data_IF_504306164626
#
_entry.id   IF_504306164626
#
_cell.length_a   1.000
_cell.length_b   1.000
_cell.length_c   1.000
_cell.angle_alpha   90.00
_cell.angle_beta   90.00
_cell.angle_gamma   90.00
#
_symmetry.space_group_name_H-M   'P 1'
#
loop_
_entity.id
_entity.type
_entity.pdbx_description
1 polymer ?
#
# COMPACT_ATOMS: atom_id res chain seq x y z
N UNK A 1 -61.68 -35.07 -23.67
CA UNK A 1 -60.12 -35.44 -23.93
C UNK A 1 -59.68 -34.09 -24.43
N UNK A 2 -58.94 -33.41 -23.63
CA UNK A 2 -58.47 -32.13 -24.07
C UNK A 2 -57.02 -32.05 -24.18
N UNK A 3 -56.02 -32.02 -24.72
CA UNK A 3 -54.55 -32.11 -25.15
C UNK A 3 -54.19 -30.53 -24.30
N UNK A 4 -53.42 -30.19 -23.88
CA UNK A 4 -52.67 -28.76 -23.39
C UNK A 4 -51.21 -28.95 -24.30
N UNK A 5 -50.72 -28.75 -24.92
CA UNK A 5 -49.84 -28.29 -25.60
C UNK A 5 -49.19 -27.12 -24.41
N UNK A 6 -47.80 -27.66 -23.53
CA UNK A 6 -46.72 -26.72 -22.48
C UNK A 6 -46.03 -26.69 -23.40
N UNK A 7 -45.63 -25.55 -23.92
CA UNK A 7 -44.59 -24.77 -24.78
C UNK A 7 -43.47 -24.19 -23.88
N UNK A 8 -42.26 -25.38 -23.96
CA UNK A 8 -41.32 -24.73 -23.00
C UNK A 8 -40.53 -23.54 -23.61
N UNK A 9 -40.26 -22.19 -23.13
CA UNK A 9 -39.73 -21.43 -23.26
C UNK A 9 -38.26 -21.58 -22.47
N UNK A 10 -37.05 -21.99 -23.21
CA UNK A 10 -36.09 -21.46 -22.69
C UNK A 10 -35.47 -20.17 -22.89
N UNK A 11 -34.87 -19.83 -22.23
CA UNK A 11 -33.86 -18.10 -22.07
C UNK A 11 -32.86 -18.35 -22.40
N UNK A 12 -32.56 -17.29 -23.87
CA UNK A 12 -30.95 -17.42 -24.05
C UNK A 12 -29.77 -17.64 -23.07
N UNK A 13 -29.12 -18.34 -23.37
CA UNK A 13 -27.84 -18.16 -22.37
C UNK A 13 -26.84 -16.94 -22.64
N UNK A 14 -27.24 -16.26 -21.31
CA UNK A 14 -25.93 -15.36 -21.65
C UNK A 14 -24.11 -15.67 -21.67
N UNK A 15 -23.72 -15.02 -22.66
CA UNK A 15 -22.32 -15.26 -23.04
C UNK A 15 -21.46 -14.33 -21.67
N UNK A 16 -20.62 -15.26 -20.97
CA UNK A 16 -19.92 -14.59 -19.88
C UNK A 16 -18.41 -13.54 -21.10
N UNK A 17 -18.90 -12.16 -20.63
CA UNK A 17 -17.67 -11.50 -21.40
C UNK A 17 -16.54 -11.28 -19.97
N UNK A 18 -15.41 -11.75 -21.27
CA UNK A 18 -13.78 -12.65 -20.83
C UNK A 18 -13.61 -11.00 -20.64
N UNK A 19 -12.58 -11.39 -19.18
CA UNK A 19 -11.94 -10.18 -18.49
C UNK A 19 -10.92 -9.40 -19.55
N UNK A 20 -10.28 -8.43 -19.47
CA UNK A 20 -9.88 -7.79 -20.15
C UNK A 20 -8.03 -7.50 -20.01
N UNK A 21 -7.40 -8.28 -19.22
CA UNK A 21 -6.42 -8.57 -19.17
C UNK A 21 -5.38 -9.21 -19.74
N UNK A 22 -5.71 -9.09 -21.36
CA UNK A 22 -4.64 -9.51 -21.60
C UNK A 22 -3.06 -8.31 -22.39
N UNK A 23 -3.64 -7.35 -22.29
CA UNK A 23 -2.89 -6.23 -22.84
C UNK A 23 -1.71 -5.82 -22.34
N UNK A 24 -0.70 -6.38 -21.41
CA UNK A 24 0.83 -6.47 -20.51
C UNK A 24 1.72 -6.91 -20.94
N UNK A 25 1.78 -7.70 -22.27
CA UNK A 25 2.45 -8.36 -22.97
C UNK A 25 2.95 -8.11 -24.27
N UNK A 26 3.74 -6.80 -24.66
CA UNK A 26 4.57 -6.30 -25.62
C UNK A 26 5.02 -4.88 -25.02
N UNK A 27 6.26 -5.00 -24.67
CA UNK A 27 7.26 -3.89 -24.04
C UNK A 27 8.58 -4.67 -24.17
N UNK A 28 9.19 -5.64 -24.99
CA UNK A 28 10.77 -5.70 -24.67
C UNK A 28 11.10 -5.72 -26.54
N UNK A 29 12.21 -4.95 -26.61
CA UNK A 29 13.26 -5.12 -27.46
C UNK A 29 12.73 -4.18 -28.89
N UNK A 30 13.20 -3.25 -28.72
CA UNK A 30 14.86 -2.35 -29.63
C UNK A 30 15.14 -1.30 -29.07
N UNK A 31 16.29 -0.95 -29.34
CA UNK A 31 17.20 -0.09 -29.26
C UNK A 31 18.59 0.17 -28.83
N UNK A 32 19.63 -0.49 -29.62
CA UNK A 32 21.01 -0.41 -29.61
C UNK A 32 21.59 1.01 -30.23
N UNK A 33 22.73 1.00 -29.34
CA UNK A 33 23.76 2.24 -30.36
C UNK A 33 23.30 3.28 -30.92
N UNK A 34 24.10 4.75 -30.20
CA UNK A 34 24.90 5.62 -30.65
C UNK A 34 26.12 5.79 -29.53
N UNK A 35 27.34 5.63 -30.09
CA UNK A 35 28.28 6.60 -29.12
C UNK A 35 28.22 8.19 -30.00
N UNK A 36 28.24 9.14 -29.06
CA UNK A 36 28.82 10.17 -29.88
C UNK A 36 29.67 11.23 -28.57
N UNK A 37 30.74 11.31 -28.79
CA UNK A 37 32.01 12.38 -27.89
C UNK A 37 31.83 13.95 -28.12
N UNK A 38 31.32 14.51 -27.13
CA UNK A 38 32.45 15.89 -27.22
C UNK A 38 31.70 16.88 -26.19
N UNK A 39 32.08 17.56 -25.76
CA UNK A 39 31.99 18.72 -24.94
C UNK A 39 31.86 19.45 -23.72
N UNK A 40 32.58 19.61 -23.29
CA UNK A 40 32.97 20.34 -21.78
C UNK A 40 32.34 21.77 -22.35
N UNK A 41 30.82 22.02 -21.72
CA UNK A 41 30.30 23.26 -21.10
C UNK A 41 30.34 23.57 -19.73
N UNK A 42 31.25 24.02 -18.61
CA UNK A 42 31.36 24.53 -17.66
C UNK A 42 30.15 25.71 -17.65
N UNK A 43 29.37 25.68 -16.89
CA UNK A 43 28.08 26.51 -17.04
C UNK A 43 28.00 26.85 -15.22
N UNK A 44 28.54 27.66 -14.77
CA UNK A 44 28.60 28.53 -13.20
C UNK A 44 26.92 28.53 -13.17
N UNK A 45 26.34 28.17 -12.28
CA UNK A 45 24.80 28.41 -12.22
C UNK A 45 24.71 29.06 -10.47
N UNK A 46 24.54 30.13 -10.54
CA UNK A 46 24.59 31.13 -9.75
C UNK A 46 23.96 30.65 -8.66
N UNK A 47 24.35 31.26 -7.02
CA UNK A 47 24.00 31.02 -5.67
C UNK A 47 22.64 31.30 -5.39
N UNK A 48 21.70 30.53 -5.38
CA UNK A 48 20.52 30.50 -4.89
C UNK A 48 20.78 29.85 -2.89
N UNK A 49 20.99 31.11 -2.09
CA UNK A 49 21.00 30.79 -0.87
C UNK A 49 19.49 30.80 -0.23
N UNK A 50 19.07 29.65 0.07
CA UNK A 50 17.70 29.96 0.88
C UNK A 50 17.25 28.10 0.74
N UNK A 51 17.06 27.46 2.14
CA UNK A 51 16.61 26.11 2.53
C UNK A 51 17.69 25.07 2.05
N UNK A 52 18.74 25.49 3.15
CA UNK A 52 19.60 24.31 2.65
C UNK A 52 20.01 23.26 3.88
N UNK A 53 19.04 22.62 4.59
CA UNK A 53 18.94 21.66 5.51
C UNK A 53 18.03 20.68 5.21
N UNK A 54 17.30 20.39 4.42
CA UNK A 54 16.63 19.16 3.77
C UNK A 54 16.73 18.39 2.57
N UNK A 55 17.96 18.61 2.07
CA UNK A 55 18.35 17.53 0.66
C UNK A 55 19.05 16.40 0.80
N UNK A 56 19.32 15.86 2.00
CA UNK A 56 20.34 14.84 2.14
C UNK A 56 19.87 13.66 2.96
N UNK A 57 18.41 13.28 3.09
CA UNK A 57 18.43 12.24 4.36
C UNK A 57 17.23 11.57 4.21
N UNK A 58 16.54 12.24 2.79
CA UNK A 58 14.89 11.25 3.31
C UNK A 58 14.64 10.15 2.44
N UNK A 59 15.18 9.60 1.08
CA UNK A 59 14.52 8.41 0.41
C UNK A 59 15.20 7.49 0.69
N UNK A 60 16.43 7.52 1.85
CA UNK A 60 17.30 6.18 1.63
C UNK A 60 17.29 5.02 2.62
N UNK A 61 16.26 5.68 3.90
CA UNK A 61 16.30 4.85 5.39
C UNK A 61 15.08 3.43 5.12
N UNK A 62 13.82 3.67 4.64
CA UNK A 62 13.15 2.82 4.54
C UNK A 62 13.62 1.65 3.03
N UNK A 63 14.47 2.44 2.00
CA UNK A 63 14.89 1.15 1.12
C UNK A 63 16.12 0.67 1.35
N UNK A 64 16.78 1.08 2.06
CA UNK A 64 17.89 0.19 3.12
C UNK A 64 17.39 -0.54 4.44
N UNK A 65 16.01 -0.18 4.69
CA UNK A 65 15.65 -1.33 5.82
C UNK A 65 15.68 -2.40 5.66
N UNK A 66 16.60 -3.43 5.31
CA UNK A 66 16.25 -4.71 4.85
C UNK A 66 15.36 -5.89 5.64
N UNK A 67 15.44 -5.63 6.52
CA UNK A 67 14.53 -6.00 8.24
C UNK A 67 13.33 -5.17 8.19
N UNK A 68 13.01 -4.18 7.51
CA UNK A 68 11.64 -3.65 7.70
C UNK A 68 10.84 -3.95 6.01
N UNK A 69 11.76 -4.53 4.88
CA UNK A 69 11.01 -5.08 3.85
C UNK A 69 10.91 -6.52 4.05
N UNK A 70 11.49 -6.92 4.80
CA UNK A 70 11.57 -8.62 4.71
C UNK A 70 10.24 -9.01 6.27
N UNK A 71 10.02 -7.99 6.79
CA UNK A 71 8.76 -8.16 7.73
C UNK A 71 7.48 -7.90 6.94
N UNK A 72 7.68 -6.51 6.09
CA UNK A 72 6.32 -6.24 5.37
C UNK A 72 6.25 -7.36 4.22
N UNK A 73 7.25 -8.09 3.76
CA UNK A 73 6.85 -9.05 2.78
C UNK A 73 6.07 -10.24 3.51
N UNK A 74 6.31 -10.39 4.80
CA UNK A 74 5.90 -11.75 5.66
C UNK A 74 3.93 -11.06 5.80
N UNK A 75 4.00 -9.93 5.97
CA UNK A 75 2.63 -9.45 6.58
C UNK A 75 2.34 -9.54 4.70
N UNK A 76 2.24 -9.47 4.25
CA UNK A 76 1.86 -9.25 3.14
C UNK A 76 1.48 -10.69 2.32
N UNK A 77 1.94 -11.49 2.57
CA UNK A 77 1.85 -13.05 2.46
C UNK A 77 0.74 -13.92 3.42
N UNK A 78 0.51 -12.99 4.57
CA UNK A 78 -0.19 -13.59 5.92
C UNK A 78 -1.46 -12.99 5.34
N UNK A 79 -1.54 -11.68 4.72
CA UNK A 79 -2.95 -11.03 4.24
C UNK A 79 -3.44 -11.56 2.64
N UNK A 80 -2.03 -11.96 2.01
CA UNK A 80 -2.91 -12.90 0.63
C UNK A 80 -3.88 -13.83 1.23
N UNK A 81 -2.86 -14.32 2.31
CA UNK A 81 -4.12 -15.85 2.62
C UNK A 81 -5.16 -15.59 2.95
N UNK A 82 -5.24 -14.59 3.60
CA UNK A 82 -6.98 -13.88 4.39
C UNK A 82 -7.64 -13.62 3.41
N UNK A 83 -7.28 -13.13 1.56
CA UNK A 83 -8.30 -12.60 1.19
C UNK A 83 -7.72 -10.85 0.94
N UNK A 84 -6.89 -10.49 1.28
CA UNK A 84 -6.53 -9.05 1.28
C UNK A 84 -5.07 -8.85 0.46
N UNK A 85 -4.60 -7.46 -0.03
CA UNK A 85 -2.91 -6.84 -0.61
C UNK A 85 -2.55 -6.06 0.41
N UNK A 86 -1.38 -6.11 1.10
CA UNK A 86 -0.51 -5.22 1.57
C UNK A 86 -0.15 -3.85 0.40
N UNK A 87 -0.13 -2.70 0.55
CA UNK A 87 0.73 -2.05 -0.70
C UNK A 87 1.47 -0.62 0.70
N UNK A 88 2.78 -1.22 0.79
CA UNK A 88 3.74 -0.06 1.19
C UNK A 88 4.42 0.70 1.15
N UNK A 89 4.53 1.93 1.19
CA UNK A 89 5.42 2.76 1.15
C UNK A 89 6.41 3.67 1.70
N UNK A 90 7.62 3.71 1.48
CA UNK A 90 8.50 5.22 2.29
C UNK A 90 8.05 6.20 1.97
N UNK A 91 7.59 7.09 3.26
CA UNK A 91 7.16 8.24 3.86
C UNK A 91 7.69 8.80 4.56
N UNK A 92 8.14 9.81 3.90
CA UNK A 92 8.89 11.22 4.51
C UNK A 92 10.23 10.95 5.14
N UNK A 93 11.22 11.72 5.77
CA UNK A 93 12.50 11.70 5.89
C UNK A 93 12.72 10.95 7.27
N UNK A 94 11.57 10.42 7.89
CA UNK A 94 12.18 9.38 9.02
C UNK A 94 12.50 7.78 8.68
N UNK A 95 11.78 7.68 7.57
CA UNK A 95 12.24 6.33 7.51
C UNK A 95 10.91 5.09 7.67
N UNK A 96 9.55 6.21 8.17
CA UNK A 96 9.10 5.45 7.99
C UNK A 96 7.77 5.06 6.86
N UNK A 97 7.00 4.33 7.36
CA UNK A 97 6.18 3.36 6.44
C UNK A 97 4.94 3.56 6.08
N UNK A 98 4.30 4.41 5.12
CA UNK A 98 2.73 4.33 4.90
C UNK A 98 2.43 3.06 4.25
N UNK A 99 1.14 2.55 5.06
CA UNK A 99 0.47 0.85 4.61
C UNK A 99 -0.68 0.99 4.72
N UNK A 100 -1.46 0.40 3.48
CA UNK A 100 -2.66 0.25 3.13
C UNK A 100 -3.06 -0.87 2.63
N UNK A 101 -4.18 -1.07 3.02
CA UNK A 101 -4.33 -2.91 2.79
C UNK A 101 -5.66 -2.54 2.31
N UNK A 102 -6.09 -3.40 1.00
CA UNK A 102 -7.02 -3.75 0.23
C UNK A 102 -8.03 -5.03 -0.31
N UNK A 103 -9.33 -5.16 -0.45
CA UNK A 103 -9.45 -6.70 0.24
C UNK A 103 -9.48 -7.15 -1.70
N UNK A 104 -9.33 -8.38 -1.38
CA UNK A 104 -9.16 -9.22 -2.87
C UNK A 104 -9.94 -10.01 -3.30
N UNK A 105 -10.58 -10.34 -1.75
CA UNK A 105 -11.84 -11.44 -1.70
C UNK A 105 -12.31 -11.54 -0.42
N UNK A 106 -13.11 -10.74 -0.56
CA UNK A 106 -13.94 -10.48 0.53
C UNK A 106 -14.66 -11.70 1.74
N UNK A 107 -15.29 -13.02 0.98
CA UNK A 107 -15.46 -13.46 1.34
C UNK A 107 -14.07 -14.46 2.89
N UNK A 108 -13.16 -14.25 2.26
CA UNK A 108 -12.15 -14.58 3.28
C UNK A 108 -11.62 -13.56 4.11
N UNK A 109 -11.80 -12.24 3.49
CA UNK A 109 -11.40 -10.53 4.46
C UNK A 109 -12.23 -10.47 5.51
N UNK A 110 -13.59 -11.46 5.59
CA UNK A 110 -14.88 -10.97 6.47
C UNK A 110 -14.38 -11.83 7.46
N UNK A 111 -13.17 -12.84 7.54
CA UNK A 111 -13.14 -13.55 8.90
C UNK A 111 -11.88 -12.98 9.88
N UNK A 112 -11.62 -11.56 9.31
CA UNK A 112 -10.32 -10.90 9.80
C UNK A 112 -10.51 -9.28 9.98
N UNK A 113 -11.25 -8.82 9.20
CA UNK A 113 -12.00 -7.35 8.88
C UNK A 113 -12.79 -7.19 9.02
N UNK A 114 -13.95 -5.88 8.98
CA UNK A 114 -15.22 -5.94 9.32
C UNK A 114 -15.70 -4.64 8.53
N UNK A 115 -17.07 -4.23 8.27
CA UNK A 115 -17.40 -3.37 7.45
C UNK A 115 -17.71 -3.78 5.99
N UNK A 116 -18.30 -2.89 5.01
CA UNK A 116 -17.89 -3.66 3.72
C UNK A 116 -16.53 -3.65 2.67
N UNK A 117 -17.07 -4.66 2.39
CA UNK A 117 -15.65 -5.83 1.77
C UNK A 117 -15.69 -6.29 0.27
N UNK A 118 -16.00 -5.28 -0.38
CA UNK A 118 -16.29 -5.40 -1.62
C UNK A 118 -14.56 -5.00 -2.52
N UNK A 119 -14.27 -6.59 -3.42
CA UNK A 119 -12.96 -6.82 -3.94
C UNK A 119 -12.71 -5.55 -4.83
N UNK A 120 -11.23 -5.28 -4.70
CA UNK A 120 -10.99 -4.23 -5.14
C UNK A 120 -10.77 -2.97 -4.40
N UNK A 121 -11.28 -2.59 -3.03
CA UNK A 121 -11.47 -1.41 -2.23
C UNK A 121 -10.97 -1.70 -0.99
N UNK A 122 -10.31 -0.32 -0.81
CA UNK A 122 -9.46 -0.44 0.43
C UNK A 122 -10.19 -0.82 1.79
N UNK A 123 -10.15 -1.64 2.99
CA UNK A 123 -10.42 -1.83 3.78
C UNK A 123 -10.63 -0.82 4.74
N UNK A 124 -12.38 -0.19 5.25
CA UNK A 124 -12.61 1.17 5.79
C UNK A 124 -11.72 1.24 6.85
N UNK A 125 -10.92 2.25 6.91
CA UNK A 125 -10.66 2.87 8.23
C UNK A 125 -10.56 4.29 8.89
N UNK A 126 -12.08 4.73 8.06
CA UNK A 126 -12.60 6.12 8.31
C UNK A 126 -12.25 7.33 7.36
N UNK A 127 -10.62 7.00 7.35
CA UNK A 127 -9.71 8.10 6.10
C UNK A 127 -9.26 7.37 5.23
N UNK A 128 -9.00 7.93 4.25
CA UNK A 128 -7.85 7.66 3.38
C UNK A 128 -6.49 7.70 3.76
N UNK A 129 -5.69 6.28 3.21
CA UNK A 129 -4.67 6.32 4.10
C UNK A 129 -3.37 7.47 2.91
N UNK A 130 -2.55 7.92 3.57
CA UNK A 130 -1.27 9.25 3.09
C UNK A 130 -2.33 10.39 3.36
N UNK A 131 -3.55 10.44 3.95
CA UNK A 131 -3.91 11.92 3.30
C UNK A 131 -4.15 12.33 4.96
N UNK A 132 -2.77 13.61 5.45
CA UNK A 132 -2.89 14.25 6.97
C UNK A 132 -4.31 14.80 7.33
N UNK A 133 -5.11 14.26 8.02
CA UNK A 133 -6.52 14.43 8.35
C UNK A 133 -6.33 14.25 9.59
N UNK A 134 -6.62 15.35 10.51
CA UNK A 134 -7.05 15.30 12.24
C UNK A 134 -7.82 13.99 12.49
N UNK A 135 -8.77 13.60 11.58
CA UNK A 135 -9.04 12.21 11.85
C UNK A 135 -8.60 11.02 11.52
N UNK A 136 -7.41 11.04 10.78
CA UNK A 136 -6.11 10.09 10.61
C UNK A 136 -5.31 9.65 11.63
N UNK A 137 -5.37 10.92 12.92
CA UNK A 137 -4.60 10.28 14.33
C UNK A 137 -5.15 9.41 14.75
N UNK A 138 -4.19 8.29 15.56
CA UNK A 138 -4.32 6.90 16.14
C UNK A 138 -5.42 7.10 17.33
N UNK A 139 -5.59 7.82 17.84
CA UNK A 139 -6.26 8.74 18.97
C UNK A 139 -7.61 9.29 18.32
N UNK A 140 -7.58 9.67 17.14
CA UNK A 140 -9.23 10.11 16.89
C UNK A 140 -10.27 9.33 16.91
N UNK A 141 -11.40 10.24 17.80
CA UNK A 141 -12.81 9.13 17.87
C UNK A 141 -13.50 9.58 16.93
N UNK A 142 -15.04 9.21 17.06
CA UNK A 142 -16.17 9.03 16.31
C UNK A 142 -16.04 8.35 15.11
N UNK A 143 -15.53 7.30 15.16
CA UNK A 143 -15.83 6.06 13.86
C UNK A 143 -16.81 4.96 14.35
N UNK A 144 -17.41 4.46 13.30
CA UNK A 144 -17.73 3.42 13.46
C UNK A 144 -17.24 2.05 14.40
N UNK A 145 -18.11 1.22 14.82
CA UNK A 145 -17.32 0.00 15.61
C UNK A 145 -16.59 -0.63 14.65
N UNK A 146 -16.43 -0.64 13.13
CA UNK A 146 -15.91 -1.01 12.51
C UNK A 146 -14.78 -0.99 11.63
N UNK A 147 -14.92 0.35 11.89
CA UNK A 147 -13.47 1.16 12.00
C UNK A 147 -12.54 1.24 13.03
N UNK A 148 -13.01 1.41 14.07
CA UNK A 148 -12.30 1.12 15.30
C UNK A 148 -11.67 0.07 15.31
N UNK A 149 -12.59 -1.27 15.15
CA UNK A 149 -11.79 -2.16 15.01
C UNK A 149 -10.52 -2.86 13.80
N UNK A 150 -10.92 -2.38 12.85
CA UNK A 150 -9.88 -2.25 11.51
C UNK A 150 -8.67 -2.11 12.00
N UNK A 151 -8.53 -0.30 12.26
CA UNK A 151 -7.92 0.05 13.27
C UNK A 151 -6.80 -0.26 13.78
N UNK A 152 -7.44 -1.18 15.04
CA UNK A 152 -6.98 -2.04 16.21
C UNK A 152 -6.77 -2.85 15.71
N UNK A 153 -6.81 -4.29 14.36
CA UNK A 153 -6.73 -4.98 13.74
C UNK A 153 -4.83 -4.78 13.02
N UNK A 154 -5.48 -3.96 12.15
CA UNK A 154 -3.91 -3.28 11.40
C UNK A 154 -3.01 -2.97 12.21
N UNK A 155 -2.78 -2.26 13.67
CA UNK A 155 -1.95 -1.96 14.82
C UNK A 155 -1.33 -3.60 15.31
N UNK A 156 -1.96 -3.99 15.75
CA UNK A 156 -1.86 -5.27 16.48
C UNK A 156 -1.33 -6.23 15.12
N UNK A 157 -1.74 -6.62 13.73
CA UNK A 157 -0.96 -7.21 12.71
C UNK A 157 0.35 -6.40 12.75
N UNK A 158 0.62 -5.23 12.27
CA UNK A 158 2.38 -4.76 12.28
C UNK A 158 2.61 -4.51 13.78
N UNK A 159 2.25 -4.57 14.46
CA UNK A 159 3.30 -4.99 16.39
C UNK A 159 3.78 -6.27 16.67
N UNK A 160 3.27 -7.28 15.72
CA UNK A 160 3.87 -8.31 15.75
C UNK A 160 4.67 -8.74 14.91
N UNK A 161 4.96 -8.09 13.80
CA UNK A 161 5.95 -8.01 13.02
C UNK A 161 7.47 -6.73 13.47
N UNK A 162 6.99 -6.22 14.74
CA UNK A 162 7.80 -5.30 15.11
C UNK A 162 7.98 -3.71 14.60
N UNK A 163 6.98 -3.39 14.14
CA UNK A 163 6.12 -1.64 13.33
C UNK A 163 5.59 -1.46 14.56
N UNK A 164 5.85 -0.16 15.35
CA UNK A 164 5.00 0.58 16.04
C UNK A 164 4.49 1.89 15.06
N UNK A 165 3.25 1.74 15.45
CA UNK A 165 2.04 2.99 14.36
C UNK A 165 2.40 4.45 15.17
N UNK A 166 2.58 5.10 14.53
CA UNK A 166 2.92 6.65 14.51
C UNK A 166 1.76 7.62 14.58
N UNK A 167 1.68 7.91 15.67
CA UNK A 167 0.87 8.70 16.43
C UNK A 167 -0.21 9.94 15.87
N UNK A 168 0.60 10.32 14.49
CA UNK A 168 -0.01 11.41 13.85
C UNK A 168 -0.83 10.52 12.58
N UNK A 169 -1.26 9.61 12.30
CA UNK A 169 -1.82 8.41 11.57
C UNK A 169 -2.18 7.14 11.68
N UNK A 170 -3.04 6.81 11.65
CA UNK A 170 -3.30 5.16 11.85
C UNK A 170 -2.97 3.90 10.38
N UNK A 171 -2.88 5.33 9.04
CA UNK A 171 -1.64 4.55 8.37
C UNK A 171 0.13 4.56 8.56
N UNK A 172 0.39 5.18 9.47
CA UNK A 172 2.00 5.63 9.44
C UNK A 172 2.31 4.52 10.86
N UNK A 173 3.59 4.06 10.18
CA UNK A 173 4.16 3.26 11.10
C UNK A 173 6.28 2.92 11.06
N UNK A 174 6.50 2.80 11.91
CA UNK A 174 8.23 3.02 12.05
C UNK A 174 8.68 1.54 12.34
N UNK A 175 9.75 1.09 11.98
CA UNK A 175 10.11 -0.12 12.22
C UNK A 175 11.13 -0.31 13.93
N UNK A 176 10.56 -1.16 14.65
CA UNK A 176 11.64 -0.76 15.59
C UNK A 176 13.04 -1.47 15.72
N UNK A 177 13.94 -0.32 15.99
CA UNK A 177 15.14 -0.86 16.04
C UNK A 177 15.73 -0.38 14.63
N UNK A 178 15.06 0.29 13.57
CA UNK A 178 15.46 0.97 12.38
C UNK A 178 16.02 2.71 12.67
N UNK A 179 16.26 2.51 14.19
CA UNK A 179 16.57 3.91 14.48
C UNK A 179 18.34 4.02 14.23
N UNK A 180 18.63 5.65 13.95
CA UNK A 180 20.17 5.56 13.38
C UNK A 180 20.99 4.83 14.76
N UNK A 181 22.02 4.57 14.44
CA UNK A 181 23.09 3.36 15.48
C UNK A 181 23.53 4.49 16.16
N UNK A 182 23.11 4.86 17.09
CA UNK A 182 24.43 5.76 17.80
C UNK A 182 25.27 5.33 17.93
N UNK A 183 26.14 5.15 17.13
CA UNK A 183 27.57 4.73 17.52
C UNK A 183 28.05 5.89 18.94
N UNK A 184 27.91 4.69 20.12
CA UNK A 184 28.16 5.50 21.35
C UNK A 184 30.01 5.98 20.84
N UNK A 185 29.94 7.43 21.06
CA UNK A 185 31.69 7.86 21.03
C UNK A 185 32.07 7.06 22.53
N UNK A 186 32.78 6.33 22.11
CA UNK A 186 34.40 5.80 23.41
C UNK A 186 34.98 6.91 23.62
#
# INVERSE_FOLDING_TARGET
MHHRHTTSMFPDTVRPSRPRWQHWQHWLVAGLLAAGFGGHAAVHAADAEGDGAWRGQSAGSCQQDRAGQAALSRIAQQLQAQGMALQARCHGPSGAWRVEVTVVDGLKASKVVRGPLADGHEVDMGTPAGVPLAAASVDAGGFSPDVQFNRQWLRTLMAQHRFSNLPDAWWHFAQQGSGPVSVAAR
#
